data_IF_840727962110
#
_entry.id   IF_840727962110
#
_cell.length_a   1.000
_cell.length_b   1.000
_cell.length_c   1.000
_cell.angle_alpha   90.00
_cell.angle_beta   90.00
_cell.angle_gamma   90.00
#
_symmetry.space_group_name_H-M   'P 1'
#
loop_
_entity.id
_entity.type
_entity.pdbx_description
1 polymer ?
#
# COMPACT_ATOMS: atom_id res chain seq x y z
N UNK A 1 -12.37 -19.16 -29.28
CA UNK A 1 -12.42 -20.10 -28.13
C UNK A 1 -12.61 -18.99 -26.68
N UNK A 2 -12.72 -18.91 -26.09
CA UNK A 2 -12.68 -18.28 -24.71
C UNK A 2 -11.59 -18.68 -23.58
N UNK A 3 -10.99 -17.99 -23.10
CA UNK A 3 -9.29 -18.28 -22.50
C UNK A 3 -9.07 -17.34 -21.36
N UNK A 4 -8.34 -17.54 -20.62
CA UNK A 4 -7.88 -17.18 -19.46
C UNK A 4 -6.25 -16.22 -19.68
N UNK A 5 -5.98 -15.36 -18.62
CA UNK A 5 -4.34 -15.43 -18.67
C UNK A 5 -3.34 -16.54 -18.50
N UNK A 6 -3.85 -17.47 -17.59
CA UNK A 6 -3.27 -18.90 -16.91
C UNK A 6 -3.43 -19.63 -18.32
N UNK A 7 -4.50 -19.89 -18.68
CA UNK A 7 -4.72 -20.83 -20.16
C UNK A 7 -3.67 -20.09 -20.99
N UNK A 8 -3.52 -19.43 -21.25
CA UNK A 8 -2.55 -18.66 -22.66
C UNK A 8 -1.38 -19.34 -22.38
N UNK A 9 -0.85 -18.58 -20.68
CA UNK A 9 0.57 -18.99 -20.26
C UNK A 9 0.78 -20.47 -20.25
N UNK A 10 0.00 -21.12 -20.44
CA UNK A 10 0.26 -22.59 -20.49
C UNK A 10 0.19 -22.82 -21.87
N UNK A 11 -0.51 -22.59 -22.57
CA UNK A 11 -0.18 -22.79 -23.94
C UNK A 11 1.40 -22.32 -24.38
N UNK A 12 1.65 -21.21 -24.49
CA UNK A 12 3.00 -20.72 -24.52
C UNK A 12 4.19 -21.32 -24.11
N UNK A 13 4.06 -21.77 -23.00
CA UNK A 13 4.69 -22.98 -22.36
C UNK A 13 4.78 -24.12 -22.48
N UNK A 14 4.19 -24.94 -23.33
CA UNK A 14 3.33 -26.16 -24.05
C UNK A 14 4.47 -26.21 -25.58
N UNK A 15 4.08 -24.75 -25.96
CA UNK A 15 4.96 -24.22 -27.41
C UNK A 15 6.73 -24.66 -27.43
N UNK A 16 7.06 -24.96 -26.48
CA UNK A 16 8.90 -25.06 -26.48
C UNK A 16 9.35 -24.28 -27.32
N UNK A 17 9.19 -22.90 -27.07
CA UNK A 17 10.09 -21.95 -27.62
C UNK A 17 11.16 -21.51 -26.13
N UNK A 18 12.42 -21.17 -27.02
CA UNK A 18 13.33 -20.41 -25.98
C UNK A 18 12.60 -19.07 -25.81
N UNK A 19 13.05 -18.39 -24.89
CA UNK A 19 12.62 -17.11 -24.79
C UNK A 19 14.01 -15.87 -24.09
N UNK A 20 14.25 -14.53 -24.34
CA UNK A 20 15.46 -14.06 -24.46
C UNK A 20 14.85 -13.71 -22.89
N UNK A 21 16.34 -13.85 -22.16
CA UNK A 21 16.17 -12.83 -20.52
C UNK A 21 16.23 -11.36 -20.87
N UNK A 22 15.44 -10.65 -19.85
CA UNK A 22 15.19 -9.04 -19.65
C UNK A 22 15.41 -8.90 -17.68
N UNK A 23 16.66 -8.20 -17.44
CA UNK A 23 17.13 -8.27 -16.32
C UNK A 23 16.83 -6.98 -15.14
N UNK A 24 16.46 -5.76 -15.98
CA UNK A 24 16.44 -4.73 -15.74
C UNK A 24 14.59 -3.85 -15.73
N UNK A 25 14.76 -2.89 -15.18
CA UNK A 25 12.95 -2.68 -15.39
C UNK A 25 12.15 -2.23 -16.83
N UNK A 26 11.40 -1.43 -16.68
CA UNK A 26 10.59 -0.43 -17.53
C UNK A 26 10.36 0.79 -17.81
N UNK A 27 11.27 1.53 -16.39
CA UNK A 27 11.00 2.81 -16.36
C UNK A 27 11.84 3.71 -17.46
N UNK A 28 11.61 4.76 -17.50
CA UNK A 28 10.30 5.53 -17.58
C UNK A 28 9.70 5.15 -18.57
N UNK A 29 8.06 4.69 -18.28
CA UNK A 29 7.03 4.67 -19.51
C UNK A 29 6.52 6.06 -19.82
N UNK A 30 6.43 6.01 -21.41
CA UNK A 30 6.49 6.91 -22.50
C UNK A 30 5.03 6.15 -23.79
N UNK A 31 4.00 7.04 -23.87
CA UNK A 31 3.17 6.77 -24.42
C UNK A 31 3.38 7.19 -25.96
N UNK A 32 3.88 8.23 -25.85
CA UNK A 32 4.67 8.67 -27.40
C UNK A 32 5.79 9.72 -27.18
N UNK A 33 6.17 10.23 -28.24
CA UNK A 33 7.67 10.87 -28.50
C UNK A 33 8.15 11.77 -27.50
N UNK A 34 7.02 12.83 -27.00
CA UNK A 34 6.93 13.91 -25.74
C UNK A 34 5.81 12.99 -24.71
N UNK A 35 5.51 11.60 -24.25
CA UNK A 35 4.23 11.82 -23.36
C UNK A 35 5.17 11.06 -22.20
N UNK A 36 6.36 11.12 -21.38
CA UNK A 36 6.79 10.58 -20.69
C UNK A 36 5.72 10.52 -18.90
N UNK A 37 5.71 9.36 -18.49
CA UNK A 37 5.08 9.29 -17.64
C UNK A 37 5.67 9.83 -15.99
N UNK A 38 6.32 10.40 -16.64
CA UNK A 38 7.26 11.10 -14.59
C UNK A 38 6.57 11.68 -13.86
N UNK A 39 5.75 12.39 -13.99
CA UNK A 39 5.21 13.61 -13.20
C UNK A 39 4.47 12.84 -11.78
N UNK A 40 3.93 11.48 -12.51
CA UNK A 40 3.25 11.06 -11.12
C UNK A 40 4.23 10.48 -10.42
N UNK A 41 5.27 10.42 -9.94
CA UNK A 41 6.35 10.46 -9.52
C UNK A 41 6.31 11.40 -8.07
N UNK A 42 5.87 12.60 -8.34
CA UNK A 42 6.43 13.90 -7.69
C UNK A 42 4.74 13.88 -7.05
N UNK A 43 3.58 13.63 -8.30
CA UNK A 43 2.08 14.40 -8.01
C UNK A 43 1.53 14.18 -6.75
N UNK A 44 0.85 15.57 -6.09
CA UNK A 44 0.38 14.89 -4.31
C UNK A 44 1.20 14.36 -3.29
N UNK A 45 2.34 15.86 -3.61
CA UNK A 45 3.78 14.64 -2.47
C UNK A 45 2.97 14.55 -1.30
N UNK A 46 2.15 15.48 -0.80
CA UNK A 46 2.01 14.86 1.01
C UNK A 46 1.08 14.05 0.68
N UNK A 47 0.46 13.40 -0.32
CA UNK A 47 -0.29 12.01 0.11
C UNK A 47 0.51 10.70 0.36
N UNK A 48 1.69 10.85 -1.07
CA UNK A 48 2.72 10.20 -0.73
C UNK A 48 3.34 10.05 0.60
N UNK A 49 3.79 11.09 1.36
CA UNK A 49 4.30 11.49 2.51
C UNK A 49 3.30 10.29 3.71
N UNK A 50 2.24 11.13 3.60
CA UNK A 50 0.94 10.45 4.40
C UNK A 50 1.02 9.18 4.20
N UNK A 51 1.21 8.32 3.33
CA UNK A 51 0.96 6.59 3.18
C UNK A 51 2.01 6.08 3.51
N UNK A 52 3.30 6.87 3.55
CA UNK A 52 4.77 6.12 3.80
C UNK A 52 4.55 6.29 5.13
N UNK A 53 3.66 7.19 6.04
CA UNK A 53 3.97 7.59 7.67
C UNK A 53 3.00 6.33 8.03
N UNK A 54 1.86 6.45 7.37
CA UNK A 54 0.89 5.44 7.70
C UNK A 54 0.88 3.85 7.68
N UNK A 55 2.03 3.66 6.78
CA UNK A 55 2.84 2.25 6.21
C UNK A 55 3.98 1.96 7.50
N UNK A 56 4.31 3.01 7.79
CA UNK A 56 5.30 2.74 9.09
C UNK A 56 4.41 2.77 10.28
N UNK A 57 3.35 3.05 10.65
CA UNK A 57 2.57 3.03 11.21
C UNK A 57 1.68 1.53 11.82
N UNK A 58 1.98 0.83 10.14
CA UNK A 58 1.03 -0.72 10.43
C UNK A 58 2.24 -1.87 10.63
N UNK A 59 3.68 -1.06 10.39
CA UNK A 59 4.99 -2.29 10.25
C UNK A 59 5.96 -2.51 11.52
N UNK A 60 6.60 -1.21 11.83
CA UNK A 60 7.16 -0.59 12.84
C UNK A 60 7.46 -1.75 13.92
N UNK A 61 8.83 -1.71 14.57
CA UNK A 61 8.76 -2.34 15.69
C UNK A 61 8.87 -1.39 16.69
N UNK A 62 9.52 -1.97 18.17
CA UNK A 62 9.02 -0.93 19.80
C UNK A 62 10.45 -0.12 19.57
N UNK A 63 11.61 -0.13 18.53
CA UNK A 63 12.65 0.38 18.96
C UNK A 63 13.14 1.58 17.96
N UNK A 64 11.74 2.14 17.40
CA UNK A 64 11.76 3.76 17.02
C UNK A 64 10.53 4.10 17.93
N UNK A 65 9.90 4.09 18.92
CA UNK A 65 8.87 4.53 19.79
C UNK A 65 10.00 5.98 20.63
N UNK A 66 10.92 6.08 20.58
CA UNK A 66 11.57 7.03 21.46
C UNK A 66 11.53 8.45 20.18
N UNK A 67 11.08 8.90 19.24
CA UNK A 67 11.51 10.07 18.11
C UNK A 67 9.93 10.34 18.27
N UNK A 68 8.95 9.61 17.50
CA UNK A 68 7.70 10.43 16.76
C UNK A 68 6.19 9.32 17.68
N UNK A 69 6.82 8.04 18.15
CA UNK A 69 5.38 7.27 18.32
C UNK A 69 4.73 6.10 17.29
N UNK A 70 5.13 6.52 16.10
CA UNK A 70 4.18 6.05 15.37
C UNK A 70 4.66 4.53 14.35
N UNK A 71 4.85 3.18 15.06
CA UNK A 71 5.43 2.43 14.66
C UNK A 71 4.59 0.79 15.76
N UNK A 72 3.78 1.01 15.78
CA UNK A 72 3.41 0.12 17.09
C UNK A 72 2.15 -0.86 16.88
N UNK A 73 0.77 -0.56 16.28
CA UNK A 73 0.10 -1.30 16.42
C UNK A 73 -0.33 -2.78 16.52
N UNK A 74 0.61 -3.50 15.32
CA UNK A 74 0.86 -4.90 14.83
C UNK A 74 1.33 -5.56 15.78
N UNK A 75 2.55 -4.81 16.88
CA UNK A 75 3.33 -5.75 17.56
C UNK A 75 2.89 -5.56 19.07
N UNK A 76 2.34 -4.03 19.68
CA UNK A 76 1.82 -4.06 20.56
C UNK A 76 0.35 -4.86 20.88
N UNK A 77 -0.49 -4.71 19.85
CA UNK A 77 -1.59 -6.40 19.75
C UNK A 77 -1.05 -7.65 20.49
N UNK A 78 -0.20 -7.50 19.50
CA UNK A 78 0.47 -8.96 20.44
C UNK A 78 1.56 -8.91 21.83
N UNK A 79 2.51 -7.97 21.89
CA UNK A 79 2.93 -7.90 23.44
C UNK A 79 2.04 -7.86 24.39
N UNK A 80 1.22 -6.47 24.17
CA UNK A 80 0.01 -6.18 25.06
C UNK A 80 -1.14 -7.20 25.61
N UNK A 81 -0.95 -7.99 24.63
CA UNK A 81 -1.91 -9.20 24.97
C UNK A 81 -3.57 -8.78 24.60
N UNK A 82 -3.24 -7.61 24.20
CA UNK A 82 -4.73 -6.77 23.03
C UNK A 82 -5.62 -7.72 22.43
N UNK A 83 -6.12 -8.87 23.13
CA UNK A 83 -6.39 -10.22 22.44
C UNK A 83 -8.36 -9.58 22.43
N UNK A 84 -9.14 -9.02 21.07
CA UNK A 84 -10.42 -9.35 21.19
C UNK A 84 -10.98 -8.88 19.51
N UNK A 85 -12.36 -9.40 19.34
CA UNK A 85 -12.58 -9.29 17.66
C UNK A 85 -12.21 -7.70 17.58
N UNK A 86 -12.47 -6.89 18.51
CA UNK A 86 -12.68 -5.26 17.96
C UNK A 86 -10.88 -4.92 17.36
N UNK A 87 -9.99 -5.13 18.05
CA UNK A 87 -8.48 -5.12 17.91
C UNK A 87 -8.09 -5.58 16.45
N UNK A 88 -8.45 -6.50 16.22
CA UNK A 88 -8.10 -7.87 15.39
C UNK A 88 -9.16 -6.87 14.05
N UNK A 89 -9.92 -6.26 14.39
CA UNK A 89 -10.62 -5.65 13.53
C UNK A 89 -10.05 -4.40 12.70
N UNK A 90 -9.51 -3.08 13.67
CA UNK A 90 -8.80 -2.29 13.33
C UNK A 90 -7.92 -2.26 13.25
N UNK A 91 -6.75 -3.20 13.50
CA UNK A 91 -6.00 -3.73 12.45
C UNK A 91 -6.10 -4.47 10.98
N UNK A 92 -6.76 -5.00 10.85
CA UNK A 92 -7.49 -4.92 9.49
C UNK A 92 -8.08 -4.57 8.72
N UNK A 93 -8.47 -3.14 9.29
CA UNK A 93 -9.02 -1.81 9.08
C UNK A 93 -8.10 -0.95 7.85
N UNK A 94 -6.78 -0.67 8.59
CA UNK A 94 -5.56 -0.31 8.38
C UNK A 94 -4.68 -1.36 7.60
N UNK A 95 -5.11 -2.25 7.07
CA UNK A 95 -4.27 -2.98 6.13
C UNK A 95 -4.95 -2.97 5.03
N UNK A 96 -6.44 -3.19 5.19
CA UNK A 96 -7.22 -2.96 3.63
C UNK A 96 -7.05 -1.03 2.90
N UNK A 97 -7.27 -0.14 4.26
CA UNK A 97 -6.61 1.10 3.71
C UNK A 97 -5.78 1.16 2.82
N UNK A 98 -4.33 0.71 3.91
CA UNK A 98 -3.19 0.81 2.86
C UNK A 98 -3.40 0.18 1.49
N UNK A 99 -3.58 -1.34 1.61
CA UNK A 99 -3.82 -2.02 0.02
C UNK A 99 -4.44 -0.96 -0.48
N UNK A 100 -5.75 -0.55 0.04
CA UNK A 100 -6.02 0.90 -1.37
C UNK A 100 -5.24 1.75 -1.65
N UNK A 101 -4.48 2.10 -0.70
CA UNK A 101 -3.40 3.60 -1.23
C UNK A 101 -2.58 2.82 -2.31
N UNK A 102 -2.51 1.50 -2.20
CA UNK A 102 -1.37 1.40 -3.03
C UNK A 102 -1.82 1.06 -4.68
N UNK A 103 -3.55 1.55 -4.56
CA UNK A 103 -3.75 1.84 -6.08
C UNK A 103 -2.96 2.81 -6.96
N UNK A 104 -2.86 1.83 -8.30
CA UNK A 104 -2.54 2.75 -9.14
C UNK A 104 -2.59 3.95 -9.52
N UNK A 105 -3.42 4.65 -8.78
CA UNK A 105 -4.17 6.07 -8.80
C UNK A 105 -4.11 6.67 -7.90
N UNK A 106 -4.21 5.97 -6.76
CA UNK A 106 -3.97 6.16 -5.14
C UNK A 106 -2.34 6.86 -4.80
N UNK A 107 -1.35 5.88 -4.57
CA UNK A 107 -0.01 6.23 -4.34
C UNK A 107 0.34 6.99 -5.53
N UNK A 108 0.30 7.39 -6.59
CA UNK A 108 0.59 7.95 -8.08
C UNK A 108 0.20 9.25 -7.70
N UNK A 109 -0.96 9.22 -7.77
CA UNK A 109 -1.49 10.72 -7.28
C UNK A 109 -2.14 11.71 -8.52
N UNK A 110 -2.82 10.51 -9.43
CA UNK A 110 -3.25 10.54 -10.45
C UNK A 110 -5.07 10.82 -10.56
N UNK A 111 -5.57 10.59 -9.62
CA UNK A 111 -7.21 10.32 -9.09
C UNK A 111 -7.94 11.87 -8.87
N UNK A 112 -8.91 11.85 -9.22
CA UNK A 112 -9.70 12.99 -9.11
C UNK A 112 -9.24 13.88 -7.74
N UNK A 113 -9.62 14.88 -7.11
CA UNK A 113 -9.58 15.43 -5.71
C UNK A 113 -10.45 14.82 -5.17
N UNK A 114 -11.58 15.21 -5.17
CA UNK A 114 -12.58 14.40 -4.32
C UNK A 114 -12.40 12.91 -3.70
N UNK A 115 -11.27 11.80 -4.67
CA UNK A 115 -11.61 10.61 -4.60
C UNK A 115 -9.91 11.06 -3.53
N UNK A 116 -9.11 11.72 -3.80
CA UNK A 116 -7.89 11.85 -3.13
C UNK A 116 -8.35 12.17 -1.75
N UNK A 117 -9.71 13.07 -1.66
CA UNK A 117 -9.56 13.49 -0.27
C UNK A 117 -10.39 12.37 0.39
N UNK A 118 -11.48 11.12 -0.22
CA UNK A 118 -11.54 10.07 0.60
C UNK A 118 -10.73 9.30 0.94
N UNK A 119 -9.59 9.11 0.43
CA UNK A 119 -8.78 8.48 0.43
C UNK A 119 -7.82 8.74 1.73
N UNK A 120 -7.46 9.99 2.01
CA UNK A 120 -7.31 10.27 3.11
C UNK A 120 -7.89 10.59 4.30
N UNK A 121 -9.73 10.51 4.16
CA UNK A 121 -10.61 10.21 5.12
C UNK A 121 -10.21 8.97 6.01
N UNK A 122 -10.47 7.75 4.30
CA UNK A 122 -10.22 6.48 5.14
C UNK A 122 -8.84 6.19 5.66
N UNK A 123 -7.66 6.82 5.12
CA UNK A 123 -6.48 6.22 5.75
C UNK A 123 -6.63 6.63 6.93
N UNK A 124 -6.81 8.07 7.85
CA UNK A 124 -7.00 8.77 8.67
C UNK A 124 -7.66 7.74 9.51
N UNK A 125 -9.19 7.43 9.24
CA UNK A 125 -10.18 6.27 10.23
C UNK A 125 -9.42 5.31 10.50
N UNK A 126 -8.62 4.86 9.70
CA UNK A 126 -8.07 2.88 9.93
C UNK A 126 -6.94 3.67 10.66
N UNK A 127 -6.00 4.99 10.51
CA UNK A 127 -5.03 5.10 11.45
C UNK A 127 -5.24 5.15 13.25
N UNK A 128 -6.86 5.94 13.08
CA UNK A 128 -7.12 6.33 14.61
C UNK A 128 -7.79 4.66 15.16
N UNK A 129 -8.60 4.04 14.59
CA UNK A 129 -8.41 2.52 15.11
C UNK A 129 -7.26 1.68 15.66
N UNK A 130 -6.10 1.88 14.94
CA UNK A 130 -4.61 1.58 15.22
C UNK A 130 -4.26 1.98 16.04
N UNK A 131 -4.04 3.28 16.19
CA UNK A 131 -3.84 3.88 17.40
C UNK A 131 -4.63 3.61 18.98
N UNK A 132 -5.73 3.41 18.86
CA UNK A 132 -6.91 3.04 19.83
C UNK A 132 -6.29 1.64 20.28
N UNK A 133 -6.31 1.22 19.32
CA UNK A 133 -5.01 -0.39 19.33
C UNK A 133 -3.93 -0.50 20.56
N UNK A 134 -2.94 0.41 20.01
CA UNK A 134 -2.16 1.14 20.41
C UNK A 134 -1.91 1.15 21.98
N UNK A 135 -2.55 2.24 22.21
CA UNK A 135 -2.90 2.76 23.35
C UNK A 135 -3.60 2.05 24.39
N UNK A 136 -4.12 0.72 24.04
CA UNK A 136 -4.63 -0.16 24.39
C UNK A 136 -3.79 -1.49 25.45
N UNK A 137 -2.84 -1.15 24.51
CA UNK A 137 -1.31 -2.44 24.37
C UNK A 137 -0.57 -1.45 25.42
N UNK A 138 -0.74 -0.08 25.86
CA UNK A 138 0.34 -0.29 26.84
C UNK A 138 -0.33 0.10 28.06
#
# INVERSE_FOLDING_TARGET
>A
MYSTPSCYLKAIHDANQTWTTKTDDFFPYGSDAHSYWTGYFTSRPTHKGFERMANNFLQVSPTMSDMYGLGVCKQLSVLGNVTGLDAGGKLDDLRRAMGIMQHHDAITGTERQEVADDYIRMLTAALRGCEDVTKAAI
#
